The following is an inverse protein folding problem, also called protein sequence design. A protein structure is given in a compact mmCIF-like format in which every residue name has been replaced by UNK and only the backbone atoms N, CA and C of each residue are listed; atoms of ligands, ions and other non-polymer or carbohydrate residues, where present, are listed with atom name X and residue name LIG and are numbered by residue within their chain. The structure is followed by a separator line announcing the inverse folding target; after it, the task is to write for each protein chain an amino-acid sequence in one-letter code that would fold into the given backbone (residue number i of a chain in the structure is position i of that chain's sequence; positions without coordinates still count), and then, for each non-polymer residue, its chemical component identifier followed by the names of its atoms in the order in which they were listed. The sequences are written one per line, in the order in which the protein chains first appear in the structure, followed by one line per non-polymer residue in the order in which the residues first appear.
data_IF_674521141154
#
_entry.id   IF_674521141154
#
_cell.length_a   1.000
_cell.length_b   1.000
_cell.length_c   1.000
_cell.angle_alpha   90.00
_cell.angle_beta   90.00
_cell.angle_gamma   90.00
#
_symmetry.space_group_name_H-M   'P 1'
#
loop_
_entity.id
_entity.type
_entity.pdbx_description
1 polymer ?
#
# COMPACT_ATOMS: atom_id res chain seq x y z
N UNK A 1 -4.77 -7.68 -21.64
CA UNK A 1 -5.60 -7.93 -20.68
C UNK A 1 -4.98 -8.53 -19.47
N UNK A 2 -5.01 -8.54 -18.35
CA UNK A 2 -3.97 -9.32 -17.58
C UNK A 2 -4.38 -10.82 -17.25
N UNK A 3 -3.38 -11.55 -17.67
CA UNK A 3 -4.08 -13.47 -17.31
C UNK A 3 -4.13 -13.27 -15.83
N UNK A 4 -5.14 -14.05 -15.44
CA UNK A 4 -5.24 -14.58 -13.68
C UNK A 4 -4.01 -14.87 -13.41
N UNK A 5 -2.85 -15.31 -13.90
CA UNK A 5 -1.65 -15.55 -13.30
C UNK A 5 -0.88 -14.42 -12.98
N UNK A 6 -1.07 -13.35 -13.84
CA UNK A 6 -0.60 -11.94 -13.53
C UNK A 6 -0.90 -11.27 -12.41
N UNK A 7 -2.72 -11.78 -12.05
CA UNK A 7 -3.33 -10.93 -11.09
C UNK A 7 -2.40 -11.23 -9.78
N UNK A 8 -2.74 -12.91 -9.68
CA UNK A 8 -2.17 -13.60 -8.42
C UNK A 8 -1.13 -13.01 -8.12
N UNK A 9 -0.29 -13.00 -9.30
CA UNK A 9 1.52 -12.49 -8.82
C UNK A 9 1.26 -10.99 -8.46
N UNK A 10 0.84 -9.87 -9.59
CA UNK A 10 0.82 -8.48 -8.75
C UNK A 10 0.21 -8.38 -7.21
N UNK A 11 -0.61 -8.51 -6.98
CA UNK A 11 -1.50 -9.00 -5.72
C UNK A 11 -0.89 -9.44 -4.73
N UNK A 12 -0.19 -10.73 -5.05
CA UNK A 12 0.97 -11.21 -4.02
C UNK A 12 1.93 -10.45 -3.52
N UNK A 13 2.51 -9.90 -4.52
CA UNK A 13 3.63 -8.76 -4.75
C UNK A 13 3.11 -7.38 -3.68
N UNK A 14 2.32 -6.84 -4.15
CA UNK A 14 1.67 -5.55 -3.62
C UNK A 14 1.12 -5.82 -2.29
N UNK A 15 0.50 -6.73 -1.73
CA UNK A 15 -0.17 -7.70 -0.61
C UNK A 15 1.53 -7.67 0.13
N UNK A 16 2.72 -8.31 -0.17
CA UNK A 16 3.71 -8.31 0.75
C UNK A 16 4.38 -7.37 0.96
N UNK A 17 4.51 -6.51 0.23
CA UNK A 17 5.28 -5.22 0.15
C UNK A 17 4.08 -4.11 1.50
N UNK A 18 2.98 -4.54 1.41
CA UNK A 18 1.96 -3.66 2.35
C UNK A 18 2.24 -4.48 3.96
N UNK A 19 2.13 -5.49 4.16
CA UNK A 19 2.63 -6.04 5.27
C UNK A 19 3.42 -6.19 5.47
N UNK A 20 4.51 -6.48 4.79
CA UNK A 20 6.23 -5.89 4.81
C UNK A 20 5.90 -4.51 5.86
N UNK A 21 5.85 -3.47 5.21
CA UNK A 21 5.75 -2.20 5.51
C UNK A 21 5.19 -2.00 6.99
N UNK A 22 3.97 -2.37 7.30
CA UNK A 22 2.73 -2.44 8.51
C UNK A 22 3.18 -3.05 9.64
N UNK A 23 4.29 -4.30 9.25
CA UNK A 23 4.82 -4.99 10.07
C UNK A 23 6.49 -4.24 11.00
N UNK A 24 7.07 -3.90 9.85
CA UNK A 24 8.11 -2.41 10.20
C UNK A 24 8.02 -1.39 10.73
N UNK A 25 6.55 -1.39 10.46
CA UNK A 25 6.18 -0.09 11.79
C UNK A 25 6.30 -0.36 12.95
N UNK A 26 5.65 -1.06 13.10
CA UNK A 26 5.36 -1.94 14.83
C UNK A 26 6.81 -1.88 15.18
N UNK A 27 7.52 -2.75 14.59
CA UNK A 27 9.16 -3.01 14.61
C UNK A 27 9.87 -2.02 14.94
N UNK A 28 9.93 -1.16 14.36
CA UNK A 28 10.53 0.17 14.45
C UNK A 28 9.80 1.12 15.74
N UNK A 29 8.60 1.26 16.23
CA UNK A 29 8.49 2.17 16.65
C UNK A 29 8.70 1.08 18.38
N UNK A 30 8.49 -0.40 18.32
CA UNK A 30 8.98 -1.15 19.29
C UNK A 30 10.06 -1.24 19.77
N UNK A 31 11.52 -1.12 18.74
CA UNK A 31 12.86 -0.43 18.83
C UNK A 31 12.79 0.98 19.71
N UNK A 32 12.22 1.85 18.73
CA UNK A 32 12.05 2.89 19.98
C UNK A 32 12.06 3.36 20.95
N UNK A 33 10.46 2.52 21.36
CA UNK A 33 10.27 2.45 22.68
C UNK A 33 10.92 1.34 23.41
N UNK A 34 12.16 1.06 23.18
CA UNK A 34 13.16 0.05 24.13
C UNK A 34 12.31 -0.88 24.18
N UNK A 35 11.14 -1.49 23.89
CA UNK A 35 10.89 -2.53 24.12
C UNK A 35 11.76 -4.01 23.26
N UNK A 36 11.70 -5.50 24.33
CA UNK A 36 12.33 -6.15 23.64
C UNK A 36 11.44 -7.24 22.49
N UNK A 37 12.11 -7.42 21.11
CA UNK A 37 11.50 -7.57 20.24
C UNK A 37 12.16 -9.07 20.18
N UNK A 38 11.49 -10.44 20.34
CA UNK A 38 11.92 -11.60 19.90
C UNK A 38 12.01 -12.15 17.91
N UNK A 39 11.19 -12.13 17.35
CA UNK A 39 11.02 -12.53 16.53
C UNK A 39 10.62 -11.33 14.88
N UNK A 40 10.84 -11.07 14.48
CA UNK A 40 10.94 -9.96 12.98
C UNK A 40 10.39 -10.40 12.20
N UNK A 41 9.08 -11.30 11.68
CA UNK A 41 8.92 -12.29 10.19
C UNK A 41 8.67 -11.93 9.48
N UNK A 42 8.91 -12.16 8.19
CA UNK A 42 7.95 -12.07 6.58
C UNK A 42 7.67 -13.63 6.54
N UNK A 43 6.59 -13.41 6.51
CA UNK A 43 5.50 -14.99 6.42
C UNK A 43 4.87 -15.51 7.26
N UNK A 44 4.55 -16.37 7.32
CA UNK A 44 4.23 -17.54 8.34
C UNK A 44 4.44 -18.66 8.52
N UNK A 45 4.36 -20.09 9.28
CA UNK A 45 4.89 -21.42 9.11
C UNK A 45 6.38 -21.60 9.63
N UNK A 46 6.76 -22.53 8.98
CA UNK A 46 8.01 -23.21 8.76
C UNK A 46 8.95 -22.05 8.36
N UNK A 47 9.85 -21.55 9.63
CA UNK A 47 11.25 -20.94 9.21
C UNK A 47 11.84 -21.30 8.12
N UNK A 48 12.00 -20.12 6.54
CA UNK A 48 12.99 -20.64 5.55
C UNK A 48 14.26 -20.26 6.02
N UNK A 49 14.71 -19.41 5.77
CA UNK A 49 15.74 -18.55 6.18
C UNK A 49 15.39 -17.19 7.16
N UNK A 50 17.37 -17.20 7.51
CA UNK A 50 16.95 -16.02 8.64
C UNK A 50 18.32 -15.58 9.47
N UNK A 51 18.58 -14.62 10.27
CA UNK A 51 19.81 -14.71 10.46
C UNK A 51 19.53 -13.85 12.21
N UNK A 52 19.59 -14.54 12.73
CA UNK A 52 19.44 -13.79 14.79
C UNK A 52 20.39 -12.71 14.92
N UNK A 53 20.44 -11.39 15.30
CA UNK A 53 20.92 -10.03 15.79
C UNK A 53 20.47 -9.61 16.55
N UNK A 54 21.30 -9.66 17.54
CA UNK A 54 21.14 -9.62 19.40
C UNK A 54 20.12 -10.38 19.53
N UNK A 55 18.62 -9.52 20.57
CA UNK A 55 17.94 -10.67 20.80
C UNK A 55 16.72 -10.93 19.81
N UNK A 56 17.33 -10.16 18.37
CA UNK A 56 15.75 -10.32 17.66
C UNK A 56 16.23 -11.57 16.47
N UNK A 57 15.29 -12.26 16.04
CA UNK A 57 15.40 -13.50 14.99
C UNK A 57 14.61 -12.89 13.54
N UNK A 58 15.32 -12.24 12.93
CA UNK A 58 14.93 -11.67 11.74
C UNK A 58 14.90 -13.02 10.28
N UNK A 59 13.44 -13.64 10.09
CA UNK A 59 13.11 -14.75 9.53
C UNK A 59 12.55 -14.55 8.46
N UNK A 60 12.55 -15.27 7.54
CA UNK A 60 11.35 -15.41 6.11
C UNK A 60 11.06 -17.03 6.30
N UNK A 61 9.59 -16.73 6.28
CA UNK A 61 8.88 -17.91 6.63
C UNK A 61 8.02 -18.89 5.44
N UNK A 62 8.11 -20.04 5.20
CA UNK A 62 7.65 -20.33 4.25
C UNK A 62 6.25 -20.00 3.09
N UNK A 63 5.65 -19.27 4.12
CA UNK A 63 4.36 -18.54 3.45
C UNK A 63 4.07 -17.40 3.78
N UNK A 64 4.70 -16.60 1.94
CA UNK A 64 4.60 -15.05 1.88
C UNK A 64 3.61 -13.71 2.35
N UNK A 65 2.60 -15.06 2.78
CA UNK A 65 1.15 -13.82 2.74
C UNK A 65 1.29 -13.34 4.08
N UNK A 66 2.12 -12.09 4.53
CA UNK A 66 1.73 -11.88 5.46
C UNK A 66 2.92 -12.07 6.66
N UNK A 67 3.07 -11.39 7.97
CA UNK A 67 4.41 -11.48 8.96
C UNK A 67 3.67 -11.06 10.10
N UNK A 68 4.91 -10.93 10.74
CA UNK A 68 4.57 -11.01 12.22
C UNK A 68 6.06 -10.36 13.15
N UNK A 69 5.48 -9.23 14.27
CA UNK A 69 6.21 -9.31 15.03
C UNK A 69 6.26 -9.59 16.20
N UNK A 70 6.93 -10.42 16.97
CA UNK A 70 7.15 -10.68 18.20
C UNK A 70 7.41 -10.29 19.52
N UNK A 71 6.39 -9.71 19.98
CA UNK A 71 7.39 -8.47 21.60
C UNK A 71 7.10 -10.00 22.69
N UNK A 72 8.18 -9.65 23.50
CA UNK A 72 8.73 -10.30 24.57
C UNK A 72 7.41 -9.97 25.74
N UNK A 73 7.18 -10.67 26.49
CA UNK A 73 5.18 -10.83 27.51
C UNK A 73 4.30 -9.92 26.88
N UNK A 74 4.07 -10.30 25.43
CA UNK A 74 3.15 -10.01 25.15
C UNK A 74 1.72 -11.39 24.93
N UNK A 75 2.46 -12.62 25.46
CA UNK A 75 1.60 -13.82 25.09
C UNK A 75 1.09 -13.83 26.68
N UNK A 76 -0.52 -13.62 26.91
CA UNK A 76 -1.12 -13.66 28.01
C UNK A 76 -0.93 -14.66 28.83
N UNK A 77 -0.40 -16.17 28.45
CA UNK A 77 -0.27 -17.59 29.32
C UNK A 77 0.78 -17.16 29.98
N UNK A 78 2.23 -16.50 29.38
CA UNK A 78 3.31 -16.24 30.08
C UNK A 78 3.17 -14.83 30.84
N UNK A 79 2.75 -15.25 32.06
CA UNK A 79 2.51 -14.32 33.25
C UNK A 79 4.08 -14.70 33.77
N UNK A 80 5.19 -14.11 33.86
CA UNK A 80 6.23 -13.93 34.76
C UNK A 80 5.92 -13.60 36.18
N UNK A 81 6.53 -14.05 37.12
CA UNK A 81 6.56 -13.48 38.72
C UNK A 81 7.06 -11.78 38.39
N UNK A 82 8.25 -11.71 38.01
CA UNK A 82 8.47 -10.28 37.26
C UNK A 82 8.25 -9.62 35.96
N UNK A 83 7.29 -9.10 35.16
CA UNK A 83 8.13 -8.60 34.12
C UNK A 83 9.09 -7.92 33.75
N UNK A 84 10.29 -8.28 32.97
CA UNK A 84 11.02 -7.47 32.15
C UNK A 84 10.75 -5.97 31.71
N UNK A 85 11.44 -5.08 32.43
CA UNK A 85 11.03 -3.24 32.07
C UNK A 85 11.02 -3.21 30.79
N UNK A 86 11.46 -4.20 29.60
CA UNK A 86 11.60 -4.42 27.84
C UNK A 86 10.70 -5.06 27.47
N UNK A 87 9.59 -5.78 28.70
CA UNK A 87 8.47 -6.73 28.25
C UNK A 87 7.56 -5.49 27.55
N UNK A 88 6.63 -6.16 26.33
CA UNK A 88 5.30 -5.13 26.17
C UNK A 88 4.51 -5.10 27.38
N UNK A 89 4.16 -5.76 27.96
CA UNK A 89 2.82 -5.63 29.29
C UNK A 89 3.58 -4.57 30.16
N UNK A 90 5.30 -4.72 30.71
CA UNK A 90 5.44 -3.70 31.20
C UNK A 90 5.59 -2.17 30.52
N UNK A 91 5.32 -1.92 29.40
CA UNK A 91 5.34 -0.45 28.69
C UNK A 91 4.16 0.43 29.79
N UNK A 92 4.51 1.94 29.55
CA UNK A 92 3.01 2.25 29.36
C UNK A 92 1.56 2.04 28.34
N UNK A 93 0.90 2.10 28.76
CA UNK A 93 -0.49 1.59 28.10
C UNK A 93 -0.24 2.95 26.56
N UNK A 94 0.12 4.23 26.52
CA UNK A 94 0.03 4.72 25.63
C UNK A 94 1.65 4.80 24.25
N UNK A 95 2.97 4.25 25.28
CA UNK A 95 3.93 3.70 24.34
C UNK A 95 3.25 2.16 23.73
N UNK A 96 2.50 1.44 24.07
CA UNK A 96 1.91 0.69 23.38
C UNK A 96 0.68 0.56 21.98
N UNK A 97 -0.13 1.63 22.67
CA UNK A 97 -0.97 1.97 21.86
C UNK A 97 0.29 2.95 20.37
N UNK A 98 1.21 3.58 20.66
CA UNK A 98 1.57 4.28 19.64
C UNK A 98 2.48 3.30 18.35
N UNK A 99 3.28 1.81 19.43
CA UNK A 99 3.08 0.34 18.71
C UNK A 99 2.03 -0.05 17.79
N UNK A 100 1.36 -0.16 18.33
CA UNK A 100 0.12 -1.29 17.80
C UNK A 100 -0.64 -0.21 16.69
N UNK A 101 -0.64 1.36 17.00
CA UNK A 101 -0.86 2.24 15.45
C UNK A 101 0.24 2.50 14.77
N UNK A 102 1.41 1.86 14.45
CA UNK A 102 2.80 2.97 13.70
C UNK A 102 2.87 1.85 12.86
N UNK A 103 2.07 0.61 12.52
CA UNK A 103 1.80 -0.30 11.31
C UNK A 103 1.12 0.40 10.39
N UNK A 104 0.05 0.68 10.76
CA UNK A 104 -1.27 1.57 9.68
C UNK A 104 -0.50 2.89 9.34
N UNK A 105 -0.27 3.60 10.75
CA UNK A 105 0.89 4.95 10.16
C UNK A 105 1.62 4.24 8.92
N UNK A 106 2.97 3.96 9.08
CA UNK A 106 3.81 3.11 8.29
C UNK A 106 2.99 3.00 6.68
N UNK A 107 1.70 2.15 6.51
CA UNK A 107 1.27 2.14 5.45
C UNK A 107 0.61 3.42 4.50
N UNK A 108 0.29 4.30 5.80
CA UNK A 108 -0.33 5.61 4.94
C UNK A 108 0.71 6.04 4.25
N UNK A 109 2.17 6.43 4.91
CA UNK A 109 2.80 6.71 4.28
C UNK A 109 3.62 6.31 3.29
N UNK A 110 3.44 5.27 3.14
CA UNK A 110 3.92 4.13 1.94
C UNK A 110 2.76 4.80 0.93
N UNK A 111 1.61 4.45 1.13
CA UNK A 111 0.73 5.15 0.15
C UNK A 111 1.14 6.06 -0.53
N UNK A 112 1.17 7.62 0.22
CA UNK A 112 1.88 8.87 0.16
C UNK A 112 2.91 8.69 -0.63
N UNK A 113 4.03 8.19 -0.26
CA UNK A 113 5.32 7.91 -1.16
C UNK A 113 5.17 6.99 -2.53
N UNK A 114 4.24 6.34 -2.30
CA UNK A 114 3.90 5.24 -4.19
C UNK A 114 3.47 6.26 -4.80
N UNK A 115 2.21 7.19 -4.17
CA UNK A 115 1.75 7.97 -5.34
C UNK A 115 2.58 9.20 -5.66
N UNK A 116 3.24 9.66 -4.83
CA UNK A 116 4.40 10.88 -4.92
C UNK A 116 5.30 10.04 -6.03
N UNK A 117 5.91 9.06 -5.93
CA UNK A 117 7.05 8.89 -6.65
C UNK A 117 6.49 8.17 -8.33
N UNK A 118 5.00 7.87 -8.59
CA UNK A 118 4.28 7.40 -9.52
C UNK A 118 3.88 8.49 -10.13
N UNK A 119 3.76 9.69 -9.43
CA UNK A 119 3.72 10.88 -10.38
C UNK A 119 4.75 11.59 -10.75
N UNK A 120 5.98 11.46 -10.28
CA UNK A 120 7.65 11.82 -10.52
C UNK A 120 7.92 11.41 -11.09
N UNK A 121 7.77 9.95 -11.72
CA UNK A 121 8.13 9.42 -12.71
C UNK A 121 7.24 9.41 -14.36
N UNK A 122 6.04 10.28 -13.95
CA UNK A 122 4.84 10.25 -14.96
C UNK A 122 4.11 9.64 -15.27
N UNK A 123 2.85 9.78 -15.30
CA UNK A 123 1.81 8.53 -15.46
C UNK A 123 1.69 8.84 -17.16
N UNK A 124 1.58 7.83 -18.09
CA UNK A 124 0.86 7.67 -18.92
C UNK A 124 -0.70 8.44 -19.23
N UNK A 125 -0.67 9.55 -19.30
CA UNK A 125 -2.12 9.66 -19.15
C UNK A 125 -2.79 9.24 -20.79
N UNK A 126 -3.65 8.96 -20.80
CA UNK A 126 -4.54 8.40 -22.43
C UNK A 126 -4.45 9.82 -22.76
N UNK A 127 -4.07 8.97 -24.36
CA UNK A 127 -3.50 10.15 -24.89
C UNK A 127 -4.95 11.34 -25.72
N UNK A 128 -5.85 10.25 -25.63
CA UNK A 128 -7.32 11.23 -26.44
C UNK A 128 -7.70 12.43 -24.95
N UNK A 129 -7.08 12.19 -23.92
CA UNK A 129 -6.93 13.44 -22.44
C UNK A 129 -6.41 15.09 -23.14
N UNK A 130 -5.27 14.21 -23.72
CA UNK A 130 -4.52 15.61 -24.30
C UNK A 130 -4.80 16.12 -26.30
N UNK A 131 -5.91 14.94 -26.35
CA UNK A 131 -6.14 15.30 -28.18
C UNK A 131 -6.93 16.64 -28.29
N UNK A 132 -7.18 17.15 -29.09
CA UNK A 132 -8.17 18.10 -29.87
C UNK A 132 -9.50 17.24 -29.64
N UNK A 133 -10.53 18.11 -28.94
CA UNK A 133 -12.20 17.00 -28.68
C UNK A 133 -12.60 17.11 -30.41
N UNK A 134 -11.99 15.67 -31.01
CA UNK A 134 -12.46 15.42 -32.39
C UNK A 134 -13.81 14.42 -32.23
N UNK A 135 -15.02 14.47 -33.21
CA UNK A 135 -15.94 13.46 -32.49
C UNK A 135 -15.81 12.32 -33.68
N UNK A 136 -15.59 11.22 -32.92
CA UNK A 136 -15.43 9.66 -33.29
C UNK A 136 -16.41 8.94 -34.21
N UNK A 137 -17.40 9.67 -33.53
CA UNK A 137 -18.86 8.55 -33.99
C UNK A 137 -20.03 9.35 -33.39
N UNK A 138 -21.03 9.25 -33.87
CA UNK A 138 -22.50 9.75 -34.01
C UNK A 138 -23.28 8.75 -34.03
N UNK A 139 -24.16 9.25 -33.02
CA UNK A 139 -24.97 8.42 -32.50
C UNK A 139 -26.53 8.48 -33.53
N UNK A 140 -27.02 7.43 -34.61
CA UNK A 140 -28.07 7.93 -35.45
C UNK A 140 -29.26 8.81 -34.86
N UNK A 141 -30.04 9.39 -35.23
CA UNK A 141 -31.52 10.28 -34.75
C UNK A 141 -30.74 11.03 -33.85
N UNK A 142 -29.39 11.15 -33.26
CA UNK A 142 -29.18 11.86 -31.56
C UNK A 142 -29.60 13.52 -32.21
N UNK A 143 -29.94 14.64 -31.15
CA UNK A 143 -29.34 15.68 -31.27
C UNK A 143 -28.07 16.46 -31.91
N UNK A 144 -27.24 16.10 -31.85
CA UNK A 144 -25.82 16.03 -32.09
C UNK A 144 -26.00 15.91 -34.03
N UNK A 145 -26.69 14.32 -34.30
CA UNK A 145 -26.86 14.50 -36.08
C UNK A 145 -27.91 15.34 -36.86
N UNK A 146 -28.92 15.45 -35.78
CA UNK A 146 -29.74 16.62 -36.20
C UNK A 146 -29.19 17.79 -36.24
N UNK A 147 -28.33 18.51 -35.83
CA UNK A 147 -27.62 19.30 -35.43
C UNK A 147 -26.43 19.45 -36.83
N UNK A 148 -26.09 18.47 -37.29
CA UNK A 148 -25.17 18.39 -38.70
C UNK A 148 -23.90 17.75 -38.33
N UNK A 149 -23.44 18.02 -37.24
CA UNK A 149 -21.80 17.44 -36.66
C UNK A 149 -22.01 16.08 -37.59
N UNK A 150 -20.88 15.86 -37.86
CA UNK A 150 -19.75 14.94 -38.77
C UNK A 150 -18.99 14.60 -37.75
N UNK A 151 -18.34 13.13 -37.98
CA UNK A 151 -16.95 12.63 -37.36
C UNK A 151 -16.25 13.04 -38.18
N UNK A 152 -14.78 13.54 -37.45
CA UNK A 152 -14.06 14.07 -37.42
C UNK A 152 -13.73 16.00 -37.43
N UNK A 153 -15.05 16.44 -37.24
CA UNK A 153 -15.48 18.02 -36.60
C UNK A 153 -14.92 18.09 -35.12
N UNK A 154 -14.01 19.29 -34.75
CA UNK A 154 -13.20 19.18 -33.55
C UNK A 154 -14.30 20.63 -33.05
N UNK A 155 -14.41 20.07 -31.75
CA UNK A 155 -15.04 21.08 -30.82
C UNK A 155 -14.44 22.01 -30.32
N UNK A 156 -14.37 23.28 -30.68
CA UNK A 156 -13.33 24.10 -30.22
C UNK A 156 -14.15 25.13 -29.35
N UNK A 157 -15.52 25.19 -28.62
CA UNK A 157 -16.00 26.29 -27.93
C UNK A 157 -17.59 25.34 -27.53
N UNK A 158 -17.73 25.39 -26.32
CA UNK A 158 -19.28 24.72 -25.87
C UNK A 158 -19.49 26.07 -25.06
N UNK A 159 -20.85 26.49 -25.19
CA UNK A 159 -22.08 27.49 -24.97
C UNK A 159 -20.44 28.58 -25.08
N UNK A 160 -19.52 29.34 -26.11
CA UNK A 160 -19.16 30.32 -25.58
C UNK A 160 -17.49 30.32 -24.62
N UNK A 161 -17.45 29.08 -24.29
CA UNK A 161 -16.19 28.37 -23.48
C UNK A 161 -15.20 28.21 -24.36
N UNK A 162 -14.27 28.14 -24.65
CA UNK A 162 -12.85 27.31 -25.24
C UNK A 162 -12.58 26.11 -24.80
N UNK A 163 -12.51 24.81 -25.11
CA UNK A 163 -12.56 23.53 -25.18
C UNK A 163 -11.41 23.33 -25.77
N UNK A 164 -9.85 22.90 -25.31
CA UNK A 164 -8.73 22.73 -26.33
C UNK A 164 -9.22 20.92 -25.84
N UNK A 165 -9.38 20.08 -24.97
CA UNK A 165 -9.41 18.62 -24.79
C UNK A 165 -10.78 18.10 -24.29
N UNK A 166 -10.75 16.87 -24.44
CA UNK A 166 -12.37 16.10 -23.68
C UNK A 166 -12.87 16.21 -21.86
N UNK A 167 -11.38 16.80 -21.40
CA UNK A 167 -11.33 17.40 -20.01
C UNK A 167 -11.36 18.89 -19.66
#
# INVERSE_FOLDING_TARGET
MSSILGTIFAFALVFGILVFVHEFGHFFMGKLMGMRIEVFSWGYGRRLVGIKKGETDYRVSLIPMGGYVKFSGEDAYDRPERLDPRDFMAKKRWQRFLVLVMGSVMNIILAVVLVAVINMVGVSVPEYQSQPPVIGWIEPGSPAARAGLQPDDVIVAINGQEVATWS
#
